data_IF_530056251982
#
_entry.id   IF_530056251982
#
_cell.length_a   1.000
_cell.length_b   1.000
_cell.length_c   1.000
_cell.angle_alpha   90.00
_cell.angle_beta   90.00
_cell.angle_gamma   90.00
#
_symmetry.space_group_name_H-M   'P 1'
#
loop_
_entity.id
_entity.type
_entity.pdbx_description
1 polymer ?
#
# COMPACT_ATOMS: atom_id res chain seq x y z
N UNK A 1 6.43 -0.14 4.23
CA UNK A 1 5.71 0.99 4.17
C UNK A 1 5.30 1.27 3.08
N UNK A 2 3.60 0.96 2.35
CA UNK A 2 2.99 1.11 1.17
C UNK A 2 2.43 2.32 1.13
N UNK A 3 2.92 3.74 0.64
CA UNK A 3 2.85 5.22 0.95
C UNK A 3 3.41 5.79 -0.88
N UNK A 4 2.83 7.07 -1.04
CA UNK A 4 3.34 7.84 -1.50
C UNK A 4 4.86 7.94 -1.74
N UNK A 5 5.48 8.44 -3.24
CA UNK A 5 7.07 8.37 -3.43
C UNK A 5 7.31 9.27 -2.53
N UNK A 6 8.61 9.28 -1.81
CA UNK A 6 9.12 10.15 -0.71
C UNK A 6 10.00 10.90 -1.80
N UNK A 7 9.91 12.60 -1.71
CA UNK A 7 10.46 13.52 -2.43
C UNK A 7 11.84 13.52 -1.80
N UNK A 8 13.15 14.08 -2.33
CA UNK A 8 14.19 14.23 -2.00
C UNK A 8 14.74 15.51 -0.73
N UNK A 9 13.15 16.31 -0.37
CA UNK A 9 13.38 17.09 0.65
C UNK A 9 11.90 17.35 0.84
N UNK A 10 11.89 17.62 1.94
CA UNK A 10 11.04 17.80 3.07
C UNK A 10 10.04 18.93 2.21
N UNK A 11 10.23 19.96 2.02
CA UNK A 11 9.34 21.35 0.70
C UNK A 11 9.10 20.62 -0.30
N UNK A 12 9.88 19.51 -1.15
CA UNK A 12 8.78 19.47 -2.18
C UNK A 12 7.87 18.13 -2.09
N UNK A 13 7.81 17.63 -0.29
CA UNK A 13 6.78 16.62 -0.23
C UNK A 13 5.84 17.37 0.00
N UNK A 14 6.07 18.16 0.98
CA UNK A 14 5.03 19.61 1.13
C UNK A 14 4.14 20.12 0.15
N UNK A 15 4.86 20.59 -0.98
CA UNK A 15 4.43 20.83 -2.16
C UNK A 15 3.40 20.32 -2.67
N UNK A 16 3.81 18.67 -3.08
CA UNK A 16 3.49 17.52 -3.62
C UNK A 16 2.12 17.28 -2.93
N UNK A 17 2.21 17.47 -1.86
CA UNK A 17 1.00 16.40 -0.80
C UNK A 17 0.42 17.02 0.23
N UNK A 18 1.50 18.52 0.31
CA UNK A 18 0.62 19.29 1.90
C UNK A 18 0.81 18.92 2.74
N UNK A 19 1.96 17.48 2.97
CA UNK A 19 2.80 17.27 4.06
C UNK A 19 4.53 17.13 3.99
N UNK A 20 4.85 17.30 5.01
CA UNK A 20 6.56 16.94 4.44
C UNK A 20 7.12 15.80 4.32
N UNK A 21 6.19 14.64 5.09
CA UNK A 21 6.30 13.23 5.08
C UNK A 21 5.38 12.65 3.95
N UNK A 22 5.65 11.90 2.89
CA UNK A 22 4.53 11.19 2.27
C UNK A 22 3.59 10.62 2.83
N UNK A 23 2.39 11.03 2.53
CA UNK A 23 0.88 10.18 2.91
C UNK A 23 1.09 8.75 3.25
N UNK A 24 0.79 8.03 4.05
CA UNK A 24 0.88 5.89 3.19
C UNK A 24 -0.89 6.02 2.54
N UNK A 25 -1.16 4.66 1.53
CA UNK A 25 -2.38 4.85 1.42
C UNK A 25 -2.59 3.62 2.31
N UNK A 26 -3.78 4.36 2.44
CA UNK A 26 -4.73 3.59 3.16
C UNK A 26 -5.35 2.41 2.82
N UNK A 27 -4.93 1.04 3.08
CA UNK A 27 -6.21 0.28 2.22
C UNK A 27 -7.45 -0.43 2.94
N UNK A 28 -7.47 0.00 3.91
CA UNK A 28 -9.00 0.16 4.38
C UNK A 28 -10.46 1.26 3.90
N UNK A 29 -9.55 2.08 2.67
CA UNK A 29 -10.09 2.45 1.73
C UNK A 29 -11.02 1.86 0.25
N UNK A 30 -9.87 0.92 0.06
CA UNK A 30 -10.26 -0.35 -0.78
C UNK A 30 -11.97 -0.74 -1.10
N UNK A 31 -12.46 -0.15 -1.87
CA UNK A 31 -14.18 -0.66 -1.70
C UNK A 31 -14.65 -1.73 -2.51
N UNK A 32 -13.23 -2.05 -3.82
CA UNK A 32 -13.79 -2.73 -5.04
C UNK A 32 -13.75 -4.43 -4.64
N UNK A 33 -14.59 -4.91 -4.77
CA UNK A 33 -14.61 -6.39 -4.74
C UNK A 33 -13.39 -6.61 -5.52
N UNK A 34 -12.26 -7.66 -4.99
CA UNK A 34 -10.81 -8.19 -5.05
C UNK A 34 -10.62 -9.49 -4.43
N UNK A 35 -10.36 -10.09 -5.96
CA UNK A 35 -9.72 -11.67 -5.90
C UNK A 35 -7.97 -11.78 -5.91
N UNK A 36 -7.18 -12.08 -5.04
CA UNK A 36 -6.19 -11.98 -4.88
C UNK A 36 -4.92 -13.58 -5.25
N UNK A 37 -4.83 -13.91 -6.36
CA UNK A 37 -4.07 -14.90 -6.91
C UNK A 37 -2.18 -14.06 -6.62
N UNK A 38 -2.15 -15.92 -5.93
CA UNK A 38 -0.12 -15.84 -5.40
C UNK A 38 0.45 -16.52 -6.09
N UNK A 39 1.90 -16.63 -6.27
CA UNK A 39 2.55 -18.11 -6.53
C UNK A 39 3.00 -17.88 -5.40
N UNK A 40 3.36 -19.38 -5.45
CA UNK A 40 4.29 -19.99 -4.17
C UNK A 40 5.94 -19.46 -4.21
N UNK A 41 6.31 -19.54 -5.36
CA UNK A 41 7.32 -19.16 -5.13
C UNK A 41 7.96 -18.36 -6.25
N UNK A 42 6.92 -17.33 -5.86
CA UNK A 42 6.95 -15.58 -6.07
C UNK A 42 8.26 -15.18 -5.36
N UNK A 43 9.15 -14.35 -6.49
CA UNK A 43 10.74 -13.79 -5.60
C UNK A 43 10.28 -12.34 -5.19
N UNK A 44 9.65 -11.87 -5.54
CA UNK A 44 8.80 -10.01 -5.50
C UNK A 44 7.48 -10.00 -4.74
N UNK A 45 6.84 -11.21 -4.99
CA UNK A 45 5.80 -11.51 -4.18
C UNK A 45 5.72 -12.52 -2.94
N UNK A 46 6.03 -12.13 -1.79
CA UNK A 46 6.69 -13.03 -0.73
C UNK A 46 5.06 -13.82 0.09
N UNK A 47 5.06 -14.60 0.35
CA UNK A 47 3.92 -15.18 1.27
C UNK A 47 3.63 -13.66 2.00
N UNK A 48 4.86 -13.51 3.13
CA UNK A 48 4.51 -12.93 3.95
C UNK A 48 4.54 -11.41 3.61
N UNK A 49 4.72 -10.70 2.42
CA UNK A 49 3.82 -9.43 2.02
C UNK A 49 2.68 -9.93 1.78
N UNK A 50 2.20 -10.96 1.21
CA UNK A 50 0.38 -11.28 0.86
C UNK A 50 -0.06 -11.37 1.70
N UNK A 51 0.19 -11.90 2.63
CA UNK A 51 -0.48 -12.01 4.13
C UNK A 51 -0.74 -10.54 5.10
N UNK A 52 0.45 -10.16 4.88
CA UNK A 52 0.31 -8.69 5.26
C UNK A 52 -0.68 -7.89 4.49
N UNK A 53 -0.25 -7.87 3.29
CA UNK A 53 -1.75 -7.22 2.19
C UNK A 53 -2.55 -7.34 2.54
N UNK A 54 -3.47 -8.91 2.59
CA UNK A 54 -4.75 -9.21 3.21
C UNK A 54 -5.09 -8.90 4.36
N UNK A 55 -4.48 -8.77 5.42
CA UNK A 55 -4.44 -8.37 6.27
C UNK A 55 -4.82 -6.69 6.65
N UNK A 56 -4.70 -6.18 5.66
CA UNK A 56 -4.89 -4.96 5.42
C UNK A 56 -6.16 -4.26 5.07
N UNK A 57 -6.33 -4.94 4.09
CA UNK A 57 -7.68 -4.79 3.01
C UNK A 57 -8.85 -5.00 3.98
N UNK A 58 -10.14 -4.02 3.57
CA UNK A 58 -11.28 -4.64 4.48
C UNK A 58 -11.73 -5.78 4.30
N UNK A 59 -12.37 -6.41 5.48
CA UNK A 59 -12.93 -7.66 5.38
C UNK A 59 -14.61 -8.15 4.75
N UNK A 60 -14.61 -6.83 4.31
CA UNK A 60 -15.88 -6.40 3.46
C UNK A 60 -16.00 -7.28 1.75
N UNK A 61 -14.44 -7.30 1.36
CA UNK A 61 -14.25 -7.92 0.76
C UNK A 61 -14.59 -8.90 -0.13
N UNK A 62 -15.46 -9.59 -0.91
CA UNK A 62 -15.62 -11.04 -1.42
C UNK A 62 -15.57 -10.75 -2.15
#
# INVERSE_FOLDING_TARGET
>A
EFRHFKYETKDLNLEKYGTETPPEYNLTNIRTPTIIFRGKNDPMSTENMNLDLIQRLPDDIE
#
